data_IF_370143457786
#
_entry.id   IF_370143457786
#
_cell.length_a   1.000
_cell.length_b   1.000
_cell.length_c   1.000
_cell.angle_alpha   90.00
_cell.angle_beta   90.00
_cell.angle_gamma   90.00
#
_symmetry.space_group_name_H-M   'P 1'
#
loop_
_entity.id
_entity.type
_entity.pdbx_description
1 polymer ?
#
# COMPACT_ATOMS: atom_id res chain seq x y z
N UNK A 1 -10.54 -11.18 19.13
CA UNK A 1 -10.76 -10.53 18.14
C UNK A 1 -9.04 -10.16 18.15
N UNK A 2 -8.65 -10.14 16.72
CA UNK A 2 -7.29 -9.71 15.92
C UNK A 2 -6.99 -8.52 15.30
N UNK A 3 -6.19 -7.82 16.66
CA UNK A 3 -5.43 -6.44 15.53
C UNK A 3 -4.84 -6.42 15.24
N UNK A 4 -4.77 -5.73 14.25
CA UNK A 4 -3.66 -5.73 12.92
C UNK A 4 -3.10 -4.76 12.65
N UNK A 5 -1.85 -4.03 12.68
CA UNK A 5 -0.85 -2.72 12.25
C UNK A 5 -0.15 -2.88 10.93
N UNK A 6 -0.82 -2.22 9.90
CA UNK A 6 0.11 -2.18 8.62
C UNK A 6 0.27 -0.85 8.08
N UNK A 7 1.72 -0.61 7.59
CA UNK A 7 1.88 -0.09 6.64
C UNK A 7 1.76 -0.41 5.33
N UNK A 8 0.74 0.84 4.29
CA UNK A 8 1.15 0.52 2.52
C UNK A 8 1.35 1.14 1.85
N UNK A 9 1.94 1.36 0.67
CA UNK A 9 1.99 2.00 -0.53
C UNK A 9 1.15 1.76 -1.65
N UNK A 10 0.45 2.55 -1.75
CA UNK A 10 -0.91 2.61 -2.67
C UNK A 10 -0.57 3.48 -3.86
N UNK A 11 -0.57 2.67 -5.04
CA UNK A 11 -0.83 3.12 -6.43
C UNK A 11 -2.12 3.42 -7.15
N UNK A 12 -2.76 4.16 -7.12
CA UNK A 12 -3.83 4.61 -8.12
C UNK A 12 -4.05 4.50 -9.12
N UNK A 13 -4.98 4.11 -10.12
CA UNK A 13 -5.32 4.13 -11.43
C UNK A 13 -6.93 5.06 -12.07
N UNK A 14 -6.71 3.99 -12.81
CA UNK A 14 -8.10 4.61 -14.21
C UNK A 14 -8.84 3.63 -13.16
N UNK A 15 -8.98 2.71 -12.76
CA UNK A 15 -10.00 1.37 -12.01
C UNK A 15 -10.36 1.98 -10.56
N UNK A 16 -9.52 2.63 -10.04
CA UNK A 16 -9.38 3.06 -8.65
C UNK A 16 -10.92 3.79 -7.92
N UNK A 17 -11.63 4.02 -7.01
CA UNK A 17 -12.73 4.08 -6.40
C UNK A 17 -12.73 5.74 -6.71
N UNK A 18 -11.61 6.23 -6.10
CA UNK A 18 -11.45 7.89 -5.96
C UNK A 18 -10.24 7.65 -6.96
N UNK A 19 -10.29 8.26 -8.37
CA UNK A 19 -8.68 8.02 -8.83
C UNK A 19 -8.09 9.38 -8.69
N UNK A 20 -7.73 10.06 -7.71
CA UNK A 20 -6.98 11.08 -7.24
C UNK A 20 -5.80 10.84 -6.19
N UNK A 21 -4.88 10.71 -6.70
CA UNK A 21 -3.80 11.29 -5.63
C UNK A 21 -3.75 11.79 -4.54
N UNK A 22 -3.95 11.59 -3.43
CA UNK A 22 -3.78 12.15 -1.91
C UNK A 22 -2.59 12.63 -1.32
N UNK A 23 -1.48 12.34 -2.31
CA UNK A 23 -0.27 13.02 -2.15
C UNK A 23 -0.10 14.40 -3.00
N UNK A 24 -0.71 14.26 -3.82
CA UNK A 24 -0.34 15.43 -5.29
C UNK A 24 -1.36 15.98 -5.53
N UNK A 25 -2.81 15.53 -5.39
CA UNK A 25 -3.61 16.17 -5.83
C UNK A 25 -4.03 15.93 -7.41
N UNK A 26 -3.19 15.11 -8.29
CA UNK A 26 -3.28 14.70 -9.25
C UNK A 26 -4.23 13.39 -9.45
N UNK A 27 -5.19 13.57 -11.16
CA UNK A 27 -6.09 12.56 -11.40
C UNK A 27 -5.41 11.64 -11.51
N UNK A 28 -5.19 10.25 -11.15
CA UNK A 28 -4.89 8.99 -11.22
C UNK A 28 -5.80 8.18 -12.67
N UNK A 29 -6.97 8.84 -13.10
CA UNK A 29 -7.61 8.15 -14.21
C UNK A 29 -7.48 8.00 -15.71
N UNK A 30 -5.93 8.44 -16.22
CA UNK A 30 -5.43 7.96 -17.44
C UNK A 30 -4.24 7.48 -17.05
N UNK A 31 -3.99 6.87 -15.66
CA UNK A 31 -3.10 5.90 -15.24
C UNK A 31 -3.51 4.16 -15.64
N UNK A 32 -2.95 3.36 -16.18
CA UNK A 32 -3.70 2.19 -16.21
C UNK A 32 -3.20 0.84 -15.61
N UNK A 33 -4.15 -0.11 -15.85
CA UNK A 33 -3.99 -1.49 -14.85
C UNK A 33 -2.42 -1.74 -14.68
N UNK A 34 -1.77 -2.35 -16.07
CA UNK A 34 -0.55 -2.47 -15.83
C UNK A 34 0.71 -1.35 -15.55
N UNK A 35 0.41 -0.61 -15.73
CA UNK A 35 1.44 0.55 -15.44
C UNK A 35 1.24 0.88 -13.99
N UNK A 36 0.15 0.65 -13.66
CA UNK A 36 -0.06 0.56 -11.53
C UNK A 36 1.08 -0.41 -11.27
N UNK A 37 0.60 -1.42 -12.04
CA UNK A 37 1.19 -2.68 -11.70
C UNK A 37 2.81 -2.66 -11.71
N UNK A 38 3.57 -2.75 -12.93
CA UNK A 38 5.01 -2.14 -13.30
C UNK A 38 5.34 -1.03 -12.54
N UNK A 39 5.08 0.04 -12.06
CA UNK A 39 5.42 0.85 -11.50
C UNK A 39 5.55 0.29 -9.86
N UNK A 40 4.27 -0.72 -9.39
CA UNK A 40 4.73 -0.96 -7.82
C UNK A 40 5.54 -2.44 -7.99
N UNK A 41 5.77 -2.76 -9.02
CA UNK A 41 6.62 -4.12 -8.84
C UNK A 41 8.13 -3.29 -8.72
N UNK A 42 8.04 -2.15 -9.29
CA UNK A 42 9.86 -1.70 -9.07
C UNK A 42 9.75 -1.14 -7.82
N UNK A 43 8.89 -1.26 -6.71
CA UNK A 43 9.12 -0.45 -5.07
C UNK A 43 9.22 -1.51 -4.62
N UNK A 44 8.70 -2.92 -4.64
CA UNK A 44 8.81 -3.97 -4.39
C UNK A 44 10.00 -4.21 -4.47
N UNK A 45 10.84 -4.46 -5.76
CA UNK A 45 12.01 -5.44 -6.28
C UNK A 45 12.57 -4.10 -5.33
N UNK A 46 12.83 -2.76 -5.35
CA UNK A 46 13.55 -1.82 -4.60
C UNK A 46 13.69 -1.86 -2.70
N UNK A 47 12.63 -1.88 -2.79
CA UNK A 47 12.47 -2.47 -1.19
C UNK A 47 13.43 -3.65 -0.92
N UNK A 48 13.05 -4.76 -1.35
CA UNK A 48 14.04 -6.23 -1.33
C UNK A 48 15.19 -6.02 -1.13
N UNK A 49 15.64 -5.14 -2.08
CA UNK A 49 16.91 -4.85 -2.74
C UNK A 49 17.69 -4.24 -1.23
N UNK A 50 17.21 -3.53 -0.51
CA UNK A 50 17.50 -2.43 0.27
C UNK A 50 17.13 -3.47 1.53
N UNK A 51 16.83 -5.06 2.20
CA UNK A 51 16.57 -5.44 2.81
C UNK A 51 15.24 -5.86 3.04
N UNK A 52 14.20 -4.67 2.92
CA UNK A 52 12.84 -4.90 3.36
C UNK A 52 12.51 -4.83 4.52
N UNK A 53 12.89 -3.70 4.97
CA UNK A 53 12.66 -3.31 6.60
C UNK A 53 11.72 -2.60 7.21
N UNK A 54 10.78 -2.06 8.05
CA UNK A 54 9.65 -1.10 8.20
C UNK A 54 10.24 0.33 8.06
N UNK A 55 11.45 0.60 7.88
CA UNK A 55 12.36 1.69 7.92
C UNK A 55 12.58 2.44 6.53
N UNK A 56 12.55 1.50 5.41
CA UNK A 56 12.78 1.20 4.34
C UNK A 56 11.56 1.24 3.42
N UNK A 57 10.43 0.23 4.07
CA UNK A 57 8.95 0.52 3.67
C UNK A 57 8.25 1.77 3.50
N UNK A 58 8.74 2.89 5.13
CA UNK A 58 8.10 3.99 5.16
C UNK A 58 8.98 4.79 4.01
N UNK A 59 9.38 4.92 4.19
CA UNK A 59 11.00 5.68 3.26
C UNK A 59 10.29 6.17 1.48
N UNK A 60 9.92 4.24 1.08
CA UNK A 60 8.86 4.69 -0.43
C UNK A 60 7.19 4.82 -0.11
N UNK A 61 7.30 4.49 0.91
CA UNK A 61 5.74 4.91 1.49
C UNK A 61 5.44 6.50 1.03
N UNK A 62 6.23 7.42 2.15
CA UNK A 62 6.42 8.85 1.95
C UNK A 62 6.25 9.08 0.54
N UNK A 63 6.97 8.22 0.33
CA UNK A 63 7.75 9.37 -1.43
C UNK A 63 6.83 8.75 -2.71
N UNK A 64 5.62 8.36 -2.77
CA UNK A 64 5.03 7.45 -4.00
C UNK A 64 3.75 7.24 -3.59
N UNK A 65 3.61 6.65 -2.04
CA UNK A 65 2.25 6.19 -2.00
C UNK A 65 1.10 7.48 -2.18
N UNK A 66 0.03 6.99 -2.83
CA UNK A 66 -1.11 7.71 -3.06
C UNK A 66 -2.51 7.61 -2.54
N UNK A 67 -1.88 7.42 -1.21
CA UNK A 67 -2.89 7.26 -0.01
C UNK A 67 -2.47 8.62 0.75
N UNK A 68 -3.33 9.24 1.75
CA UNK A 68 -3.10 10.09 2.47
C UNK A 68 -2.19 9.61 3.73
N UNK A 69 -1.93 8.49 3.99
CA UNK A 69 -1.14 8.01 4.69
C UNK A 69 0.38 7.89 4.56
N UNK A 70 0.75 8.61 3.35
CA UNK A 70 1.81 8.78 2.88
C UNK A 70 2.65 9.41 4.09
N UNK A 71 1.94 10.67 4.56
CA UNK A 71 2.68 11.39 5.83
C UNK A 71 3.42 11.20 6.89
N UNK A 72 2.75 9.52 6.77
CA UNK A 72 3.22 8.73 8.17
C UNK A 72 4.16 7.50 7.64
N UNK A 73 4.65 7.57 6.66
CA UNK A 73 5.67 6.29 5.91
C UNK A 73 4.20 5.26 5.83
N UNK A 74 2.84 5.70 5.22
CA UNK A 74 2.05 4.18 4.74
C UNK A 74 1.24 3.82 6.17
N UNK A 75 1.69 4.41 7.13
CA UNK A 75 1.72 4.09 8.59
C UNK A 75 -0.38 3.65 8.60
N UNK A 76 -0.97 2.81 8.55
CA UNK A 76 -2.44 3.31 8.96
C UNK A 76 -2.74 3.22 10.51
N UNK A 77 -2.25 2.74 11.77
CA UNK A 77 -2.70 2.62 12.85
C UNK A 77 -3.02 1.39 13.09
N UNK A 78 -3.80 1.15 14.12
CA UNK A 78 -4.39 -0.30 14.52
C UNK A 78 -5.77 -0.35 13.75
N UNK A 79 -5.69 -1.30 13.26
CA UNK A 79 -7.42 -1.70 12.90
C UNK A 79 -8.00 -3.15 12.90
N UNK A 80 -8.90 -3.53 13.27
CA UNK A 80 -9.98 -4.87 13.56
C UNK A 80 -10.52 -4.99 12.09
N UNK A 81 -11.23 -6.18 12.40
CA UNK A 81 -12.26 -7.01 11.12
C UNK A 81 -12.94 -6.16 11.08
N UNK A 82 -13.06 -5.58 9.67
CA UNK A 82 -14.27 -4.83 8.95
C UNK A 82 -13.62 -3.75 9.04
N UNK A 83 -12.71 -2.61 10.03
CA UNK A 83 -12.31 -1.38 9.62
C UNK A 83 -11.64 -1.36 8.03
N UNK A 84 -11.29 -1.98 7.65
CA UNK A 84 -10.68 -1.72 6.01
C UNK A 84 -11.46 -2.44 4.99
N UNK A 85 -11.35 -2.13 3.68
CA UNK A 85 -11.51 -3.56 2.19
C UNK A 85 -11.61 -4.56 2.56
N UNK A 86 -12.03 -5.62 2.57
CA UNK A 86 -11.70 -7.52 2.45
C UNK A 86 -10.90 -7.34 2.27
N UNK A 87 -10.46 -7.48 0.76
CA UNK A 87 -9.01 -7.52 0.17
C UNK A 87 -7.62 -6.93 0.61
N UNK A 88 -7.83 -5.59 1.31
CA UNK A 88 -6.85 -5.50 2.01
C UNK A 88 -6.71 -5.97 3.57
N UNK A 89 -7.43 -5.97 3.90
CA UNK A 89 -7.77 -6.72 5.29
C UNK A 89 -7.32 -8.73 5.10
N UNK A 90 -7.61 -9.02 4.02
CA UNK A 90 -7.33 -10.48 3.77
C UNK A 90 -5.66 -10.24 3.67
N UNK A 91 -4.91 -9.36 2.85
CA UNK A 91 -3.78 -9.34 2.04
C UNK A 91 -3.04 -8.84 3.42
N UNK A 92 -2.85 -8.21 4.49
CA UNK A 92 -2.46 -8.07 5.33
C UNK A 92 -2.59 -9.44 6.44
N UNK A 93 -3.43 -9.60 6.60
CA UNK A 93 -3.57 -10.91 7.82
C UNK A 93 -2.51 -11.84 6.90
N UNK A 94 -2.45 -12.06 5.65
CA UNK A 94 -2.07 -13.23 4.95
C UNK A 94 -0.57 -12.62 5.07
N UNK A 95 -0.21 -11.66 5.99
CA UNK A 95 1.29 -11.33 5.61
C UNK A 95 1.84 -11.81 7.24
N UNK A 96 3.28 -12.18 7.00
CA UNK A 96 3.65 -12.14 8.65
C UNK A 96 4.26 -10.91 8.60
N UNK A 97 4.22 -10.84 10.18
CA UNK A 97 4.64 -9.89 11.37
C UNK A 97 6.43 -9.30 10.62
N UNK A 98 6.28 -7.90 10.31
CA UNK A 98 7.63 -7.78 10.34
C UNK A 98 8.07 -7.94 8.57
N UNK A 99 7.42 -8.31 7.84
CA UNK A 99 7.16 -8.83 6.58
C UNK A 99 6.42 -7.98 5.55
N UNK A 100 6.81 -8.01 4.24
CA UNK A 100 6.15 -7.12 3.27
C UNK A 100 5.11 -8.05 2.23
N UNK A 101 3.90 -7.98 1.92
CA UNK A 101 3.10 -8.79 0.87
C UNK A 101 4.00 -8.37 -0.36
N UNK A 102 2.91 -9.19 -1.27
CA UNK A 102 3.02 -9.18 -2.52
C UNK A 102 1.93 -8.30 -3.44
N UNK A 103 1.76 -7.70 -4.25
CA UNK A 103 0.95 -6.85 -4.92
C UNK A 103 -0.74 -7.36 -4.69
N UNK A 104 -1.58 -6.73 -4.02
CA UNK A 104 -2.94 -6.94 -3.82
C UNK A 104 -3.53 -5.73 -3.55
N UNK A 105 -4.82 -6.16 -4.20
CA UNK A 105 -5.59 -5.22 -5.55
C UNK A 105 -6.83 -4.90 -4.67
N UNK A 106 -7.48 -3.47 -4.14
CA UNK A 106 -8.51 -3.42 -3.80
C UNK A 106 -9.49 -2.70 -4.38
N UNK A 107 -10.35 -1.98 -3.80
CA UNK A 107 -11.02 -0.71 -5.17
C UNK A 107 -10.26 0.43 -4.95
N UNK A 108 -9.22 0.73 -3.89
CA UNK A 108 -8.34 1.71 -3.71
C UNK A 108 -7.40 2.14 -4.86
N UNK A 109 -7.06 0.82 -5.44
CA UNK A 109 -6.02 0.34 -6.20
C UNK A 109 -5.02 -0.62 -6.12
N UNK A 110 -3.72 -0.59 -6.12
CA UNK A 110 -2.70 -1.78 -6.30
C UNK A 110 -2.16 -0.98 -4.99
N UNK A 111 -1.75 -2.35 -4.13
CA UNK A 111 -1.17 -1.88 -2.62
C UNK A 111 -0.08 -3.06 -2.75
N UNK A 112 1.27 -2.12 -1.76
CA UNK A 112 2.18 -3.39 -0.76
C UNK A 112 1.54 -3.19 0.10
N UNK A 113 1.78 -4.32 1.30
CA UNK A 113 1.52 -4.27 2.37
C UNK A 113 2.73 -4.59 3.43
N UNK A 114 3.04 -3.55 4.27
CA UNK A 114 3.81 -3.91 5.18
C UNK A 114 3.43 -4.49 7.11
N UNK A 115 3.80 -5.46 7.21
CA UNK A 115 2.76 -5.58 8.68
C UNK A 115 3.81 -5.50 9.56
N UNK A 116 3.16 -4.40 10.37
CA UNK A 116 4.38 -3.94 11.97
C UNK A 116 3.46 -4.63 13.25
N UNK A 117 2.29 -5.14 13.11
CA UNK A 117 1.56 -5.61 14.20
C UNK A 117 0.72 -6.80 14.01
#
# INVERSE_FOLDING_TARGET
MSQMRCRHLLIKYSGSRNPVSRRTGGSTASVSDESAKAELQQYFDAINAEGCTEEVFAKYATKRSDCGSFKDGGDLGVFGPGDMQAAFEEGCRNTAVNSMSGIVLSDSGYHLIFRTM
#
